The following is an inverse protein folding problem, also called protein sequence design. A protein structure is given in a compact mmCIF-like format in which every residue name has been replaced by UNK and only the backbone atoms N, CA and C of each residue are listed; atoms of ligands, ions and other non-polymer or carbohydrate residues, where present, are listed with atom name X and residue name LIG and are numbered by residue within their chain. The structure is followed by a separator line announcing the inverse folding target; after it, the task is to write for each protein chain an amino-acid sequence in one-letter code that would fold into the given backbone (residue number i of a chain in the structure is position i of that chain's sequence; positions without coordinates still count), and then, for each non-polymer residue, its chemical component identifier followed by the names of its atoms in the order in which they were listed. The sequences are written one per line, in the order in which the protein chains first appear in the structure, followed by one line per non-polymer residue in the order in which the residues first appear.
data_IF_143202307581
#
_entry.id   IF_143202307581
#
_cell.length_a   1.000
_cell.length_b   1.000
_cell.length_c   1.000
_cell.angle_alpha   90.00
_cell.angle_beta   90.00
_cell.angle_gamma   90.00
#
_symmetry.space_group_name_H-M   'P 1'
#
loop_
_entity.id
_entity.type
_entity.pdbx_description
1 polymer ?
#
# COMPACT_ATOMS: atom_id res chain seq x y z
N UNK A 1 14.43 10.74 -12.90
CA UNK A 1 13.77 9.64 -11.99
C UNK A 1 12.74 9.55 -10.91
N UNK A 2 12.09 8.42 -11.30
CA UNK A 2 11.12 8.26 -9.81
C UNK A 2 11.53 7.96 -8.88
N UNK A 3 11.36 8.56 -7.38
CA UNK A 3 11.13 8.24 -6.24
C UNK A 3 10.32 7.29 -6.10
N UNK A 4 10.61 6.24 -5.15
CA UNK A 4 9.47 5.01 -4.88
C UNK A 4 9.89 5.15 -3.52
N UNK A 5 8.58 5.28 -2.81
CA UNK A 5 8.08 4.88 -1.30
C UNK A 5 7.30 3.21 -1.03
N UNK A 6 8.25 2.37 -0.61
CA UNK A 6 7.46 1.11 0.27
C UNK A 6 7.09 0.94 1.35
N UNK A 7 5.98 0.55 2.03
CA UNK A 7 5.40 0.45 2.95
C UNK A 7 5.97 -1.65 3.16
N UNK A 8 6.84 -1.44 3.55
CA UNK A 8 7.52 -2.67 4.00
C UNK A 8 8.80 -2.62 4.34
N UNK A 9 8.90 -4.33 5.22
CA UNK A 9 10.28 -4.33 5.72
C UNK A 9 11.48 -4.76 4.68
N UNK A 10 12.38 -4.40 4.84
CA UNK A 10 13.23 -4.64 3.58
C UNK A 10 14.05 -6.08 3.56
N UNK A 11 14.17 -5.88 4.85
CA UNK A 11 14.59 -7.27 5.68
C UNK A 11 14.35 -8.75 5.28
N UNK A 12 12.81 -8.48 4.29
CA UNK A 12 12.40 -9.63 4.27
C UNK A 12 11.34 -9.58 3.11
N UNK A 13 11.46 -10.36 2.45
CA UNK A 13 10.06 -11.10 1.30
C UNK A 13 9.93 -10.24 0.36
N UNK A 14 9.38 -9.97 -0.20
CA UNK A 14 9.05 -9.06 -1.32
C UNK A 14 9.61 -8.20 -1.27
N UNK A 15 9.47 -6.82 -0.26
CA UNK A 15 10.17 -5.88 0.21
C UNK A 15 11.57 -5.64 -0.25
N UNK A 16 12.50 -7.11 0.52
CA UNK A 16 13.90 -7.53 0.27
C UNK A 16 14.16 -7.65 -1.23
N UNK A 17 13.38 -8.24 -2.08
CA UNK A 17 13.29 -8.23 -3.01
C UNK A 17 13.19 -6.99 -4.18
N UNK A 18 12.46 -6.12 -4.11
CA UNK A 18 12.15 -4.65 -3.94
C UNK A 18 13.33 -3.68 -4.00
N UNK A 19 14.47 -3.70 -2.72
CA UNK A 19 15.35 -3.24 -2.39
C UNK A 19 16.58 -3.91 -3.00
N UNK A 20 16.57 -4.54 -3.65
CA UNK A 20 17.68 -5.53 -4.77
C UNK A 20 17.71 -5.04 -6.01
N UNK A 21 16.47 -4.60 -6.82
CA UNK A 21 16.07 -4.40 -7.37
C UNK A 21 16.07 -3.00 -7.81
N UNK A 22 15.86 -1.99 -6.48
CA UNK A 22 15.88 -0.37 -6.60
C UNK A 22 16.21 -0.09 -5.47
N UNK A 23 17.38 -0.51 -4.90
CA UNK A 23 18.36 0.15 -3.87
C UNK A 23 17.59 2.07 -3.53
N UNK A 24 17.39 2.31 -4.39
CA UNK A 24 17.04 3.56 -4.17
C UNK A 24 15.72 3.68 -3.44
N UNK A 25 14.73 2.64 -3.43
CA UNK A 25 13.62 3.01 -2.83
C UNK A 25 13.59 3.46 -1.14
N UNK A 26 12.85 3.89 -1.04
CA UNK A 26 12.68 4.41 0.66
C UNK A 26 12.06 3.49 1.12
N UNK A 27 12.24 2.44 2.12
CA UNK A 27 11.58 1.55 2.75
C UNK A 27 10.96 2.37 4.39
N UNK A 28 9.51 2.16 5.09
CA UNK A 28 9.39 2.68 5.83
C UNK A 28 8.57 1.35 6.45
N UNK A 29 8.74 1.23 8.05
CA UNK A 29 7.71 0.01 8.33
C UNK A 29 8.09 -0.03 10.79
N UNK A 30 7.79 -0.56 10.82
CA UNK A 30 7.74 0.03 12.23
C UNK A 30 8.85 -0.43 12.48
N UNK A 31 10.35 -0.97 12.18
CA UNK A 31 11.31 -0.99 12.38
C UNK A 31 12.11 -0.39 11.26
N UNK A 32 11.55 0.31 10.15
CA UNK A 32 12.52 1.23 9.19
C UNK A 32 11.42 2.45 9.26
N UNK A 33 12.31 3.74 9.95
CA UNK A 33 11.59 4.88 10.01
C UNK A 33 10.52 4.71 11.00
N UNK A 34 10.75 3.93 11.76
CA UNK A 34 9.12 4.17 13.02
C UNK A 34 7.87 4.44 12.92
N UNK A 35 7.49 4.19 11.38
CA UNK A 35 6.13 3.76 11.38
C UNK A 35 5.56 2.83 11.59
N UNK A 36 4.65 2.13 12.42
CA UNK A 36 3.73 1.42 12.77
C UNK A 36 2.55 1.44 12.15
N UNK A 37 2.34 1.25 10.72
CA UNK A 37 0.97 1.13 9.83
C UNK A 37 -0.34 1.03 10.71
N UNK A 38 -0.32 0.32 11.91
CA UNK A 38 -1.51 -0.70 12.44
C UNK A 38 -2.19 0.77 13.11
N UNK A 39 -1.37 2.03 13.39
CA UNK A 39 -2.05 2.84 14.47
C UNK A 39 -2.61 4.57 13.39
N UNK A 40 -3.47 4.62 13.38
CA UNK A 40 -3.98 5.44 12.25
C UNK A 40 -3.33 6.95 12.00
N UNK A 41 -2.60 7.16 13.07
CA UNK A 41 -1.89 8.98 13.20
C UNK A 41 -0.51 8.59 12.13
N UNK A 42 0.03 7.18 12.28
CA UNK A 42 1.00 6.81 11.66
C UNK A 42 0.94 6.73 10.17
N UNK A 43 -0.50 6.23 9.82
CA UNK A 43 -0.68 6.35 8.38
C UNK A 43 -0.96 7.23 7.90
N UNK A 44 -1.56 8.33 8.52
CA UNK A 44 -1.63 9.30 8.05
C UNK A 44 0.41 10.43 7.90
N UNK A 45 0.40 9.81 8.86
CA UNK A 45 2.21 10.09 8.80
C UNK A 45 2.71 10.07 7.29
N UNK A 46 2.49 8.62 7.06
CA UNK A 46 3.16 7.94 5.93
C UNK A 46 2.37 8.62 4.54
N UNK A 47 0.94 8.95 4.62
CA UNK A 47 0.81 9.44 3.76
C UNK A 47 1.37 10.92 3.02
N UNK A 48 1.48 11.60 4.16
CA UNK A 48 1.98 13.18 3.89
C UNK A 48 3.61 12.50 3.36
N UNK A 49 3.90 12.01 3.96
CA UNK A 49 5.23 11.58 3.62
C UNK A 49 5.81 11.22 1.84
N UNK A 50 4.66 10.20 1.50
CA UNK A 50 4.11 9.89 0.08
C UNK A 50 4.49 10.76 -0.74
N UNK A 51 3.99 12.23 -0.55
CA UNK A 51 3.28 13.42 -1.24
C UNK A 51 5.00 13.74 -1.65
N UNK A 52 6.16 13.31 -1.40
CA UNK A 52 7.63 13.44 -1.83
C UNK A 52 8.03 12.20 -3.16
N UNK A 53 7.15 11.93 -3.58
CA UNK A 53 7.33 10.43 -3.62
C UNK A 53 6.09 10.02 -5.08
N UNK A 54 6.88 9.97 -6.22
CA UNK A 54 6.40 9.42 -7.35
C UNK A 54 5.33 7.97 -7.47
N UNK A 55 6.07 7.05 -6.80
CA UNK A 55 5.46 5.97 -6.95
C UNK A 55 5.38 5.14 -5.01
N UNK A 56 4.17 4.44 -4.94
CA UNK A 56 3.70 4.04 -3.77
C UNK A 56 3.70 2.43 -3.70
N UNK A 57 4.32 1.69 -2.97
CA UNK A 57 3.84 0.29 -2.94
C UNK A 57 3.78 -0.01 -1.93
N UNK A 58 2.42 -0.49 -1.48
CA UNK A 58 1.92 -0.81 -0.64
C UNK A 58 2.09 -2.78 -0.30
N UNK A 59 3.28 -2.74 0.39
CA UNK A 59 3.76 -4.59 0.77
C UNK A 59 2.87 -5.07 2.33
N UNK A 60 3.10 -4.57 3.10
CA UNK A 60 2.93 -4.01 4.62
C UNK A 60 1.63 -4.77 4.69
N UNK A 61 1.15 -6.10 4.87
CA UNK A 61 -0.28 -6.78 5.69
C UNK A 61 -0.11 -6.96 7.04
N UNK A 62 -0.57 -5.79 7.25
CA UNK A 62 -0.97 -6.08 8.85
C UNK A 62 -2.05 -6.40 9.55
N UNK A 63 -2.47 -5.96 10.73
CA UNK A 63 -3.53 -5.96 11.72
C UNK A 63 -4.56 -6.16 10.26
N UNK A 64 -5.86 -6.83 10.50
CA UNK A 64 -7.29 -6.55 9.95
C UNK A 64 -6.94 -5.82 8.32
N UNK A 65 -7.77 -4.38 8.02
CA UNK A 65 -8.00 -4.02 7.32
C UNK A 65 -6.59 -2.35 7.49
N UNK A 66 -5.51 -2.70 7.98
CA UNK A 66 -4.96 -1.61 7.88
C UNK A 66 -3.64 -1.35 6.86
N UNK A 67 -3.66 -2.45 5.72
CA UNK A 67 -3.13 -2.23 4.68
C UNK A 67 -4.24 -0.96 3.40
N UNK A 68 -5.16 -1.45 3.61
CA UNK A 68 -6.18 -1.44 3.00
C UNK A 68 -6.47 0.84 3.52
N UNK A 69 -6.30 0.79 4.93
CA UNK A 69 -6.47 1.71 5.09
C UNK A 69 -5.45 2.75 5.04
N UNK A 70 -4.29 2.69 5.09
CA UNK A 70 -2.92 3.31 4.66
C UNK A 70 -2.98 3.47 3.36
N UNK A 71 -3.28 2.50 2.59
CA UNK A 71 -3.48 2.65 0.90
C UNK A 71 -4.46 3.82 0.58
N UNK A 72 -5.63 3.94 1.05
CA UNK A 72 -6.84 4.96 1.52
C UNK A 72 -6.32 6.30 1.72
N UNK A 73 -5.14 6.12 2.92
CA UNK A 73 -4.81 7.50 3.01
C UNK A 73 -3.85 8.34 2.04
N UNK A 74 -2.91 7.46 1.62
CA UNK A 74 -2.42 7.88 0.45
C UNK A 74 -3.02 8.44 -0.61
N UNK A 75 -4.05 7.42 -0.72
CA UNK A 75 -4.76 7.39 -2.36
C UNK A 75 -5.65 8.99 -2.21
N UNK A 76 -6.28 9.45 -0.98
CA UNK A 76 -6.68 10.52 -0.53
C UNK A 76 -5.65 12.17 -1.15
N UNK A 77 -4.35 12.01 -0.68
CA UNK A 77 -3.50 13.06 -1.37
C UNK A 77 -3.15 12.78 -2.61
N UNK A 78 -3.45 11.79 -3.23
CA UNK A 78 -3.01 11.38 -4.47
C UNK A 78 -3.63 11.76 -5.68
N UNK A 79 -5.15 11.71 -5.17
CA UNK A 79 -6.20 11.60 -6.50
C UNK A 79 -6.28 12.83 -7.33
N UNK A 80 -5.77 14.01 -6.53
CA UNK A 80 -5.34 15.49 -7.40
C UNK A 80 -3.91 15.87 -8.38
N UNK A 81 -3.37 14.60 -7.95
CA UNK A 81 -1.55 14.15 -8.67
C UNK A 81 -2.20 13.79 -10.21
N UNK A 82 -1.49 14.51 -11.55
CA UNK A 82 -1.84 13.80 -12.88
C UNK A 82 -0.68 12.81 -13.24
N UNK A 83 -0.01 12.54 -11.95
CA UNK A 83 1.26 11.13 -12.21
C UNK A 83 1.30 10.58 -10.92
N UNK A 84 1.56 9.64 -10.84
CA UNK A 84 2.03 8.62 -9.90
C UNK A 84 1.58 7.06 -9.96
N UNK A 85 2.02 6.31 -9.48
CA UNK A 85 0.82 4.89 -9.38
C UNK A 85 0.93 4.42 -7.59
N UNK A 86 0.32 3.88 -7.52
CA UNK A 86 -0.02 3.42 -6.47
C UNK A 86 -0.10 2.01 -6.65
N UNK A 87 1.06 0.35 -6.09
CA UNK A 87 0.69 -0.63 -6.44
C UNK A 87 0.43 -1.20 -5.11
N UNK A 88 -0.66 -1.89 -5.19
CA UNK A 88 -0.40 -2.07 -4.01
C UNK A 88 -0.81 -4.09 -3.53
N UNK A 89 0.14 -4.60 -2.90
CA UNK A 89 0.47 -5.98 -3.15
C UNK A 89 -1.12 -6.79 -2.76
N UNK A 90 -1.80 -7.15 -3.40
CA UNK A 90 -2.25 -8.71 -2.74
C UNK A 90 -2.17 -9.80 -2.88
N UNK A 91 -3.06 -10.84 -2.61
CA UNK A 91 -3.05 -11.85 -2.11
C UNK A 91 -3.52 -13.05 -2.85
N UNK A 92 -3.51 -14.31 -3.94
CA UNK A 92 -4.63 -15.16 -4.06
C UNK A 92 -5.59 -15.88 -3.02
N UNK A 93 -5.36 -15.15 -1.72
CA UNK A 93 -6.32 -15.67 -0.45
C UNK A 93 -7.12 -14.67 -0.31
N UNK A 94 -7.51 -13.76 -1.35
CA UNK A 94 -8.74 -12.90 -0.99
C UNK A 94 -9.76 -13.46 -1.72
N UNK A 95 -9.78 -15.19 -2.41
CA UNK A 95 -10.60 -15.56 -3.22
C UNK A 95 -11.47 -16.60 -1.79
N UNK A 96 -12.36 -16.53 -1.36
CA UNK A 96 -12.97 -17.07 -0.42
C UNK A 96 -12.66 -18.23 -0.35
N UNK A 97 -12.68 -19.01 0.64
CA UNK A 97 -12.17 -20.59 0.83
C UNK A 97 -13.30 -21.32 2.34
N UNK A 98 -14.03 -22.11 1.35
CA UNK A 98 -15.42 -22.92 2.45
C UNK A 98 -14.34 -23.49 3.35
N UNK A 99 -15.59 -23.25 4.29
CA UNK A 99 -14.85 -23.46 5.89
C UNK A 99 -14.10 -22.65 6.79
N UNK A 100 -14.01 -21.48 6.01
CA UNK A 100 -12.93 -20.85 7.30
C UNK A 100 -13.22 -19.53 7.35
N UNK A 101 -13.04 -19.44 9.00
CA UNK A 101 -13.38 -18.12 9.40
C UNK A 101 -12.51 -17.09 10.06
N UNK A 102 -10.89 -17.68 8.60
CA UNK A 102 -10.07 -16.24 8.88
C UNK A 102 -10.35 -14.93 7.94
N UNK A 103 -9.71 -13.85 9.01
CA UNK A 103 -10.05 -12.93 8.40
C UNK A 103 -9.27 -12.24 7.48
N UNK A 104 -7.98 -12.59 7.33
CA UNK A 104 -7.20 -12.64 6.15
C UNK A 104 -7.60 -12.38 4.61
N UNK A 105 -8.70 -13.23 4.25
CA UNK A 105 -8.92 -13.21 2.56
C UNK A 105 -9.89 -11.92 2.84
N UNK A 106 -10.64 -11.92 3.49
CA UNK A 106 -11.81 -10.42 3.80
C UNK A 106 -10.77 -9.22 3.27
N UNK A 107 -9.67 -8.79 4.25
CA UNK A 107 -9.02 -8.19 4.12
C UNK A 107 -8.43 -8.21 3.41
N UNK A 108 -7.76 -8.68 2.49
CA UNK A 108 -7.21 -8.63 0.90
C UNK A 108 -8.24 -8.54 -0.38
N UNK A 109 -9.67 -8.98 0.26
CA UNK A 109 -10.88 -8.61 -0.57
C UNK A 109 -10.48 -7.04 -0.46
N UNK A 110 -10.72 -6.50 0.25
CA UNK A 110 -11.68 -5.67 0.48
C UNK A 110 -10.53 -4.31 0.12
N UNK A 111 -8.88 -4.79 0.33
CA UNK A 111 -8.03 -3.91 -0.79
C UNK A 111 -8.03 -3.66 -2.21
N UNK A 112 -8.36 -5.19 -2.67
CA UNK A 112 -8.49 -5.34 -4.41
C UNK A 112 -9.67 -4.95 -4.65
N UNK A 113 -10.93 -4.92 -3.74
CA UNK A 113 -12.22 -3.60 -4.49
C UNK A 113 -11.96 -2.28 -4.23
N UNK A 114 -11.13 -1.81 -2.93
CA UNK A 114 -10.83 -0.61 -3.21
C UNK A 114 -10.06 -0.09 -4.58
N UNK A 115 -9.07 -0.90 -4.52
CA UNK A 115 -7.87 -0.61 -5.74
C UNK A 115 -8.22 -0.51 -6.77
N UNK A 116 -9.50 -1.24 -7.17
CA UNK A 116 -10.73 -1.38 -8.45
C UNK A 116 -11.39 -0.11 -8.46
N UNK A 117 -12.04 0.42 -7.40
CA UNK A 117 -12.28 1.57 -7.10
C UNK A 117 -11.73 2.69 -7.86
N UNK A 118 -10.74 2.98 -7.51
CA UNK A 118 -9.83 4.00 -7.55
C UNK A 118 -9.15 4.20 -8.64
N UNK A 119 -8.98 2.86 -9.57
CA UNK A 119 -8.63 2.46 -11.04
C UNK A 119 -9.45 3.73 -11.77
N UNK A 120 -11.39 3.33 -11.55
CA UNK A 120 -12.35 3.26 -12.00
C UNK A 120 -12.49 5.16 -12.09
N UNK A 121 -11.92 5.47 -10.82
CA UNK A 121 -12.38 6.82 -10.34
C UNK A 121 -11.32 7.48 -10.91
N UNK A 122 -10.22 7.25 -11.54
CA UNK A 122 -8.72 7.88 -12.18
C UNK A 122 -9.06 8.04 -14.02
N UNK A 123 -9.80 6.69 -14.11
CA UNK A 123 -10.21 6.48 -15.71
C UNK A 123 -11.17 7.22 -15.85
N UNK A 124 -11.97 7.86 -15.15
CA UNK A 124 -13.49 8.82 -15.07
C UNK A 124 -12.51 10.46 -15.69
N UNK A 125 -11.73 10.29 -14.95
CA UNK A 125 -10.91 11.51 -14.67
C UNK A 125 -10.16 11.84 -15.85
N UNK A 126 -9.98 10.88 -16.77
CA UNK A 126 -8.65 11.15 -17.79
C UNK A 126 -9.69 11.29 -18.96
N UNK A 127 -10.79 10.89 -18.75
CA UNK A 127 -11.96 11.15 -19.78
C UNK A 127 -12.36 12.57 -19.78
#
# INVERSE_FOLDING_TARGET
MSKILVAGNPDYGLSKAIKFLYPDATFVSRTHGNLDLSIPSKQRELAELSMDYDIFIAVSCIWRFAQTEYVQEVAKRWIERKHGYIIAIGSSADTPVKGTAWMYPAEKKALRSYCRQLSQISAGEND
#
